data_IF_670459214246
#
_entry.id   IF_670459214246
#
_cell.length_a   1.000
_cell.length_b   1.000
_cell.length_c   1.000
_cell.angle_alpha   90.00
_cell.angle_beta   90.00
_cell.angle_gamma   90.00
#
_symmetry.space_group_name_H-M   'P 1'
#
loop_
_entity.id
_entity.type
_entity.pdbx_description
1 polymer ?
#
# COMPACT_ATOMS: atom_id res chain seq x y z
N UNK A 1 6.85 -17.94 17.63
CA UNK A 1 8.17 -18.22 16.66
C UNK A 1 7.19 -19.60 16.02
N UNK A 2 5.94 -20.02 15.83
CA UNK A 2 5.40 -21.43 16.08
C UNK A 2 4.00 -21.31 15.46
N UNK A 3 3.31 -20.23 14.49
CA UNK A 3 2.31 -19.83 14.45
C UNK A 3 1.67 -20.04 12.76
N UNK A 4 2.81 -20.37 11.77
CA UNK A 4 2.83 -20.03 10.15
C UNK A 4 2.81 -21.24 9.49
N UNK A 5 3.26 -22.39 10.13
CA UNK A 5 2.84 -23.99 9.49
C UNK A 5 2.18 -24.46 9.29
N UNK A 6 0.80 -24.73 9.97
CA UNK A 6 -0.36 -25.64 9.91
C UNK A 6 -1.46 -25.86 10.10
N UNK A 7 -2.26 -24.43 9.71
CA UNK A 7 -3.53 -24.18 9.95
C UNK A 7 -4.37 -23.96 8.48
N UNK A 8 -3.49 -23.06 7.33
CA UNK A 8 -4.64 -22.65 6.24
C UNK A 8 -3.56 -23.51 4.98
N UNK A 9 -2.82 -23.80 4.14
CA UNK A 9 -2.61 -24.10 3.18
C UNK A 9 -1.96 -25.79 2.73
N UNK A 10 -1.95 -26.51 3.86
CA UNK A 10 -1.68 -28.08 3.41
C UNK A 10 -0.08 -28.00 2.79
N UNK A 11 0.51 -27.19 3.40
CA UNK A 11 1.85 -27.15 2.44
C UNK A 11 3.31 -27.37 3.09
N UNK A 12 3.37 -28.57 3.52
CA UNK A 12 4.39 -28.73 4.62
C UNK A 12 5.71 -27.92 4.72
N UNK A 13 6.43 -27.83 5.37
CA UNK A 13 7.89 -27.25 5.61
C UNK A 13 9.15 -27.31 4.86
N UNK A 14 9.08 -28.86 4.12
CA UNK A 14 10.15 -29.29 3.10
C UNK A 14 9.60 -28.53 1.84
N UNK A 15 8.41 -28.08 1.63
CA UNK A 15 7.82 -27.72 0.39
C UNK A 15 8.26 -26.36 -0.21
N UNK A 16 8.06 -25.54 1.32
CA UNK A 16 8.81 -24.12 1.34
C UNK A 16 10.00 -23.84 1.47
N UNK A 17 10.99 -24.58 1.80
CA UNK A 17 12.32 -24.55 2.04
C UNK A 17 12.91 -25.11 0.49
N UNK A 18 12.18 -25.21 -0.69
CA UNK A 18 12.52 -26.02 -1.82
C UNK A 18 12.61 -24.85 -2.63
N UNK A 19 11.79 -23.86 -2.37
CA UNK A 19 10.94 -22.52 -3.26
C UNK A 19 12.36 -21.00 -2.05
N UNK A 20 12.25 -21.50 -0.98
CA UNK A 20 12.58 -20.41 -0.14
C UNK A 20 14.10 -20.82 0.59
N UNK A 21 15.45 -20.43 0.30
CA UNK A 21 16.58 -20.67 0.96
C UNK A 21 16.06 -20.09 2.67
N UNK A 22 15.56 -19.47 3.06
CA UNK A 22 15.34 -18.90 4.09
C UNK A 22 13.79 -17.92 4.65
N UNK A 23 13.61 -17.69 5.91
CA UNK A 23 12.19 -17.24 6.31
C UNK A 23 12.04 -15.66 5.78
N UNK A 24 12.79 -15.23 5.86
CA UNK A 24 12.98 -13.70 5.06
C UNK A 24 12.60 -13.65 4.10
N UNK A 25 13.41 -14.29 2.76
CA UNK A 25 12.76 -14.47 1.53
C UNK A 25 11.81 -15.43 1.33
N UNK A 26 10.62 -15.69 2.58
CA UNK A 26 9.23 -16.12 2.04
C UNK A 26 8.50 -14.66 3.13
N UNK A 27 8.98 -14.10 3.69
CA UNK A 27 8.03 -12.33 4.27
C UNK A 27 8.24 -12.30 2.93
N UNK A 28 9.48 -11.74 2.59
CA UNK A 28 10.10 -10.67 1.50
C UNK A 28 9.07 -11.00 0.32
N UNK A 29 8.88 -12.35 -0.05
CA UNK A 29 8.36 -12.44 -1.53
C UNK A 29 6.82 -12.51 -1.15
N UNK A 30 6.21 -12.73 0.17
CA UNK A 30 4.98 -12.16 0.81
C UNK A 30 4.25 -10.80 0.76
N UNK A 31 5.13 -9.95 1.02
CA UNK A 31 5.35 -8.39 0.96
C UNK A 31 5.19 -8.00 -0.22
N UNK A 32 6.10 -8.31 -1.09
CA UNK A 32 5.58 -7.86 -2.45
C UNK A 32 4.70 -7.91 -2.44
N UNK A 33 4.13 -9.48 -2.71
CA UNK A 33 3.11 -9.46 -3.35
C UNK A 33 1.37 -8.84 -2.70
N UNK A 34 1.69 -8.40 -1.18
CA UNK A 34 0.62 -7.94 -0.76
C UNK A 34 0.48 -6.17 -1.14
N UNK A 35 1.78 -5.56 -1.60
CA UNK A 35 1.86 -4.06 -2.31
C UNK A 35 1.43 -4.26 -3.55
N UNK A 36 1.70 -5.63 -3.98
CA UNK A 36 1.34 -5.72 -5.82
C UNK A 36 -0.36 -5.64 -5.75
N UNK A 37 -0.92 -6.52 -4.49
CA UNK A 37 -2.56 -6.49 -4.36
C UNK A 37 -2.72 -5.09 -4.51
N UNK A 38 -2.52 -4.57 -3.31
CA UNK A 38 -2.61 -3.50 -2.91
C UNK A 38 -2.93 -2.04 -4.36
N UNK A 39 -1.53 -2.47 -4.92
CA UNK A 39 -1.26 -1.22 -5.99
C UNK A 39 -2.60 -1.58 -7.32
N UNK A 40 -2.91 -2.78 -7.43
CA UNK A 40 -3.72 -3.59 -8.64
C UNK A 40 -5.03 -2.94 -8.08
N UNK A 41 -5.49 -2.80 -6.37
CA UNK A 41 -6.60 -2.48 -6.10
C UNK A 41 -6.98 -1.35 -6.00
N UNK A 42 -6.17 -0.34 -5.95
CA UNK A 42 -6.10 0.87 -6.59
C UNK A 42 -6.34 1.89 -7.56
N UNK A 43 -5.53 0.96 -8.55
CA UNK A 43 -5.71 1.22 -10.00
C UNK A 43 -7.29 0.81 -10.38
N UNK A 44 -7.57 -0.76 -9.69
CA UNK A 44 -9.12 -0.93 -10.29
C UNK A 44 -10.22 0.00 -9.50
N UNK A 45 -9.55 0.80 -8.86
CA UNK A 45 -10.35 1.75 -8.64
C UNK A 45 -11.08 2.76 -9.42
N UNK A 46 -9.27 3.49 -9.35
CA UNK A 46 -9.37 4.49 -10.58
C UNK A 46 -10.18 3.88 -12.23
N UNK A 47 -9.37 3.03 -12.52
CA UNK A 47 -10.10 2.66 -13.62
C UNK A 47 -12.09 2.42 -14.29
N UNK A 48 -12.49 2.54 -12.53
CA UNK A 48 -13.63 1.79 -12.78
C UNK A 48 -14.53 3.44 -12.42
N UNK A 49 -14.07 4.39 -11.77
CA UNK A 49 -14.69 5.89 -11.57
C UNK A 49 -14.44 6.42 -12.83
N UNK A 50 -15.78 7.50 -12.97
CA UNK A 50 -15.94 7.90 -13.84
C UNK A 50 -15.43 9.06 -14.15
N UNK A 51 -15.82 10.07 -13.30
CA UNK A 51 -15.28 11.68 -13.03
C UNK A 51 -13.65 11.52 -12.38
N UNK A 52 -13.34 12.61 -12.58
CA UNK A 52 -12.07 13.28 -11.79
C UNK A 52 -12.27 13.30 -10.35
N UNK A 53 -13.00 13.87 -9.94
CA UNK A 53 -13.06 13.85 -8.28
C UNK A 53 -12.94 12.14 -7.79
N UNK A 54 -14.42 11.59 -8.04
CA UNK A 54 -14.35 9.98 -7.76
C UNK A 54 -13.47 9.80 -7.70
N UNK A 55 -12.10 9.57 -8.80
CA UNK A 55 -11.08 8.83 -8.70
C UNK A 55 -10.25 8.99 -7.83
N UNK A 56 -10.14 10.28 -7.39
CA UNK A 56 -9.58 10.39 -6.68
C UNK A 56 -9.48 10.40 -5.20
N UNK A 57 -11.12 10.83 -4.64
CA UNK A 57 -11.59 10.05 -3.74
C UNK A 57 -11.20 9.12 -3.37
N UNK A 58 -11.90 8.47 -4.66
CA UNK A 58 -11.90 6.61 -4.24
C UNK A 58 -10.58 5.75 -4.06
N UNK A 59 -9.53 6.42 -4.21
CA UNK A 59 -8.25 5.99 -4.38
C UNK A 59 -7.44 6.37 -3.03
N UNK A 60 -7.79 7.91 -2.74
CA UNK A 60 -7.31 8.07 -1.09
C UNK A 60 -8.14 7.23 0.18
N UNK A 61 -9.31 7.20 -0.06
CA UNK A 61 -10.29 6.53 0.90
C UNK A 61 -9.84 4.93 0.83
N UNK A 62 -9.96 4.06 -0.20
CA UNK A 62 -9.24 2.82 -0.16
C UNK A 62 -7.57 2.83 0.47
N UNK A 63 -6.11 3.71 0.41
CA UNK A 63 -5.48 3.80 0.75
C UNK A 63 -5.50 4.12 2.27
N UNK A 64 -6.88 4.92 2.79
CA UNK A 64 -6.87 5.14 4.35
C UNK A 64 -6.89 3.61 4.64
N UNK A 65 -7.60 2.86 4.41
CA UNK A 65 -8.72 1.36 4.83
C UNK A 65 -7.47 0.69 5.04
N UNK A 66 -6.64 0.39 3.43
CA UNK A 66 -5.40 -0.24 3.41
C UNK A 66 -4.40 0.42 4.93
N UNK A 67 -4.18 1.04 5.10
CA UNK A 67 -3.21 2.32 5.70
C UNK A 67 -3.87 1.43 7.15
N UNK A 68 -4.90 1.43 7.83
CA UNK A 68 -6.03 1.03 8.75
C UNK A 68 -6.06 -0.23 9.15
N UNK A 69 -5.77 -0.98 8.02
CA UNK A 69 -5.80 -2.42 8.34
C UNK A 69 -4.27 -2.99 8.85
N UNK A 70 -3.14 -1.95 7.95
CA UNK A 70 -2.26 -2.49 8.51
C UNK A 70 -1.84 -2.22 9.98
N UNK A 71 -2.10 -1.15 10.45
CA UNK A 71 -2.37 -0.67 12.22
C UNK A 71 -2.64 -1.84 12.42
N UNK A 72 -3.50 -3.01 12.54
CA UNK A 72 -3.75 -4.15 13.38
C UNK A 72 -2.96 -5.40 12.68
N UNK A 73 -2.22 -5.44 11.68
CA UNK A 73 -1.03 -6.14 11.57
C UNK A 73 0.11 -6.22 11.80
N UNK A 74 0.56 -4.84 12.29
CA UNK A 74 2.12 -4.63 12.81
C UNK A 74 2.35 -5.40 13.87
N UNK A 75 1.51 -6.36 15.14
CA UNK A 75 1.95 -6.72 16.07
C UNK A 75 3.11 -7.89 15.44
N UNK A 76 2.58 -8.60 13.95
CA UNK A 76 2.99 -9.76 13.64
C UNK A 76 4.66 -9.44 12.29
N UNK A 77 4.99 -8.03 12.10
CA UNK A 77 5.85 -7.93 11.04
C UNK A 77 7.05 -7.07 11.76
N UNK A 78 6.93 -6.51 12.93
CA UNK A 78 8.04 -5.59 13.44
C UNK A 78 9.62 -6.76 13.17
N UNK A 79 9.21 -7.74 13.64
CA UNK A 79 10.99 -8.89 12.83
C UNK A 79 11.54 -8.80 11.41
N UNK A 80 10.30 -8.26 10.54
CA UNK A 80 11.01 -8.65 9.23
C UNK A 80 11.62 -6.76 8.81
N UNK A 81 11.19 -5.61 9.54
CA UNK A 81 11.48 -4.63 9.02
C UNK A 81 12.98 -4.03 8.88
N UNK A 82 13.62 -4.93 9.35
CA UNK A 82 15.20 -3.92 9.99
C UNK A 82 15.89 -4.72 7.69
N UNK A 83 14.86 -5.22 7.22
CA UNK A 83 15.76 -5.45 5.77
C UNK A 83 15.41 -4.93 4.81
N UNK A 84 14.50 -4.27 5.08
CA UNK A 84 13.57 -3.91 3.13
C UNK A 84 13.31 -2.27 2.71
N UNK A 85 14.42 -1.48 2.99
CA UNK A 85 14.21 -0.42 2.23
C UNK A 85 14.09 0.34 1.26
N UNK A 86 14.45 -0.75 0.45
CA UNK A 86 14.22 -0.37 -1.32
C UNK A 86 13.53 -0.94 -2.01
N UNK A 87 12.42 -2.16 -1.64
CA UNK A 87 11.39 -2.39 -1.72
C UNK A 87 9.94 -1.59 -1.39
N UNK A 88 10.07 -0.88 -0.02
CA UNK A 88 9.14 -0.15 0.23
C UNK A 88 9.49 1.49 -0.08
N UNK A 89 10.64 1.60 -0.49
CA UNK A 89 10.83 3.18 -1.40
C UNK A 89 10.20 2.82 -2.61
N UNK A 90 10.38 1.96 -3.17
CA UNK A 90 9.97 1.81 -4.99
C UNK A 90 8.26 1.64 -4.53
N UNK A 91 7.63 1.24 -3.87
CA UNK A 91 5.77 1.07 -3.41
C UNK A 91 5.51 2.26 -3.39
N UNK A 92 6.28 3.57 -2.21
CA UNK A 92 5.81 4.62 -1.89
C UNK A 92 5.91 5.28 -2.85
N UNK A 93 7.28 5.43 -4.36
CA UNK A 93 7.47 6.17 -5.66
C UNK A 93 6.06 5.94 -6.51
N UNK A 94 5.80 4.45 -6.24
CA UNK A 94 4.97 4.39 -7.55
C UNK A 94 3.31 4.93 -6.94
N UNK A 95 3.04 5.06 -5.57
CA UNK A 95 1.92 5.68 -5.11
C UNK A 95 1.69 7.17 -5.05
N UNK A 96 2.68 7.79 -4.62
CA UNK A 96 3.32 9.49 -4.90
C UNK A 96 2.90 9.62 -6.14
N UNK A 97 3.47 8.83 -7.45
CA UNK A 97 3.11 9.20 -9.13
C UNK A 97 1.42 8.99 -9.31
N UNK A 98 0.71 7.78 -8.56
CA UNK A 98 -0.26 7.39 -8.66
C UNK A 98 -1.10 8.57 -8.52
N UNK A 99 -0.72 9.18 -7.28
CA UNK A 99 -1.55 10.05 -7.08
C UNK A 99 -1.49 11.67 -7.31
N UNK A 100 -0.48 11.80 -7.60
CA UNK A 100 0.01 12.92 -8.32
C UNK A 100 -0.65 13.09 -9.49
N UNK A 101 -0.53 12.07 -10.20
CA UNK A 101 -1.39 12.09 -11.76
C UNK A 101 -2.60 12.41 -11.25
N UNK A 102 -3.40 11.60 -10.33
CA UNK A 102 -4.83 11.90 -10.00
C UNK A 102 -5.11 13.41 -9.70
N UNK A 103 -4.31 13.96 -8.81
CA UNK A 103 -4.50 15.66 -8.82
C UNK A 103 -4.37 16.12 -9.39
N UNK A 104 -3.57 15.90 -10.32
CA UNK A 104 -3.57 17.07 -11.57
C UNK A 104 -5.19 16.55 -12.57
N UNK A 105 -5.16 15.49 -12.61
CA UNK A 105 -6.28 15.24 -13.02
C UNK A 105 -7.86 15.94 -12.61
N UNK A 106 -7.91 15.90 -11.63
CA UNK A 106 -8.44 17.01 -10.64
C UNK A 106 -8.68 18.48 -10.74
N UNK A 107 -7.49 18.80 -10.62
CA UNK A 107 -7.62 19.62 -10.88
C UNK A 107 -7.70 20.55 -11.93
N UNK A 108 -7.33 20.17 -13.57
CA UNK A 108 -7.67 20.13 -14.42
C UNK A 108 -9.20 19.97 -14.71
N UNK A 109 -9.77 19.22 -14.09
CA UNK A 109 -11.27 19.27 -14.14
C UNK A 109 -12.35 20.03 -13.20
N UNK A 110 -11.20 20.80 -12.39
CA UNK A 110 -11.58 22.09 -11.44
C UNK A 110 -11.96 21.83 -10.37
N UNK A 111 -11.70 20.29 -9.81
CA UNK A 111 -12.62 19.58 -8.87
C UNK A 111 -11.61 19.86 -7.70
N UNK A 112 -10.64 20.23 -7.73
CA UNK A 112 -9.54 20.60 -6.47
C UNK A 112 -9.11 21.82 -6.62
N UNK A 113 -7.94 22.22 -5.53
CA UNK A 113 -7.67 23.47 -5.88
C UNK A 113 -6.38 23.24 -6.92
N UNK A 114 -5.86 24.42 -7.32
CA UNK A 114 -4.97 24.15 -8.80
C UNK A 114 -3.43 25.45 -8.38
N UNK A 115 -3.57 26.29 -7.23
CA UNK A 115 -2.86 26.61 -6.64
C UNK A 115 -1.63 25.92 -5.93
N UNK A 116 -1.50 24.62 -5.76
CA UNK A 116 -0.56 24.07 -5.05
C UNK A 116 -0.42 23.13 -6.32
N UNK A 117 1.22 22.75 -6.42
CA UNK A 117 1.82 21.54 -7.18
C UNK A 117 1.38 20.03 -6.99
N UNK A 118 1.12 18.97 -8.07
CA UNK A 118 0.39 18.62 -7.76
C UNK A 118 1.14 17.00 -6.69
N UNK A 119 2.60 17.25 -7.40
CA UNK A 119 3.37 16.52 -6.57
C UNK A 119 3.48 16.82 -4.64
N UNK A 120 3.17 18.29 -4.68
CA UNK A 120 3.29 18.35 -3.53
C UNK A 120 2.07 18.04 -2.51
N UNK A 121 1.08 18.18 -3.03
CA UNK A 121 -0.64 18.31 -2.77
C UNK A 121 -0.55 16.57 -2.28
N UNK A 122 0.04 15.81 -3.64
CA UNK A 122 -0.07 14.16 -3.37
C UNK A 122 0.70 13.44 -2.23
N UNK A 123 2.02 14.45 -1.96
CA UNK A 123 3.31 13.85 -0.70
C UNK A 123 2.59 14.30 0.60
N UNK A 124 1.38 15.48 0.48
CA UNK A 124 1.25 15.88 1.04
C UNK A 124 -0.82 14.53 2.14
N UNK A 125 -1.07 14.58 1.27
CA UNK A 125 -2.19 13.26 1.32
C UNK A 125 -1.76 12.08 1.53
N UNK A 126 -0.74 11.79 0.96
CA UNK A 126 -0.23 10.43 1.61
C UNK A 126 -0.05 10.13 2.92
N UNK A 127 1.17 11.31 3.12
CA UNK A 127 1.86 11.89 4.58
C UNK A 127 0.79 11.91 5.76
N UNK A 128 -0.73 12.77 5.21
CA UNK A 128 -1.47 12.95 6.31
C UNK A 128 -2.36 11.35 6.23
N UNK A 129 -2.75 10.53 5.59
CA UNK A 129 -3.10 9.37 6.01
C UNK A 129 -2.50 8.27 6.52
N UNK A 130 -1.25 8.24 5.90
CA UNK A 130 -0.23 7.34 6.57
C UNK A 130 -0.24 7.17 8.26
N UNK A 131 -0.29 8.85 8.67
CA UNK A 131 -0.61 9.32 10.07
C UNK A 131 -1.34 9.40 10.77
N UNK A 132 -2.57 9.52 9.64
CA UNK A 132 -4.15 8.91 10.52
C UNK A 132 -4.09 7.63 11.38
N UNK A 133 -3.33 6.76 11.14
CA UNK A 133 -3.58 5.31 11.28
C UNK A 133 -2.79 5.09 12.58
N UNK A 134 -2.55 5.83 12.79
CA UNK A 134 -1.47 5.76 14.73
C UNK A 134 -2.86 6.68 15.22
N UNK A 135 -3.87 7.11 14.95
CA UNK A 135 -4.51 8.62 15.48
C UNK A 135 -5.42 7.25 16.70
N UNK A 136 -5.60 7.41 17.78
CA UNK A 136 -6.62 6.66 18.67
C UNK A 136 -7.77 6.81 18.22
N UNK A 137 -8.92 5.92 18.15
CA UNK A 137 -10.33 5.93 17.96
C UNK A 137 -11.18 6.45 18.86
#
# INVERSE_FOLDING_TARGET
MSSIAEEETGTGRATLYKYFSDVESILAAWHERQIALHLRELTGIRDRAVDARERLEGVLSAYASIQHHLRSAHATELAAHIHRGDQVAHGQRVMQGLVRDLVAEAAKAGAVRDDVAPDELATYCLHALSAARDLPT
#
